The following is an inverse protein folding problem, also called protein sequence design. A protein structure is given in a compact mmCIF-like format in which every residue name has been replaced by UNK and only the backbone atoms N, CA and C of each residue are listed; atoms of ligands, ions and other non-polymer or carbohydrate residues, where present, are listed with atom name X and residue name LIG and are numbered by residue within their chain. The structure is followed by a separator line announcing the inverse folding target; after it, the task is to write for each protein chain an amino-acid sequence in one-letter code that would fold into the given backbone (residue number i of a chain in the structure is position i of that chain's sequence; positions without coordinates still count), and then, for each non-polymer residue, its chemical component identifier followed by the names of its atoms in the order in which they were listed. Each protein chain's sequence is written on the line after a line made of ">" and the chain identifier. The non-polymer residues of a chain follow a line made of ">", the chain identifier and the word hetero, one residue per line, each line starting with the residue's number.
data_IF_261901159864
#
_entry.id   IF_261901159864
#
_cell.length_a   1.000
_cell.length_b   1.000
_cell.length_c   1.000
_cell.angle_alpha   90.00
_cell.angle_beta   90.00
_cell.angle_gamma   90.00
#
_symmetry.space_group_name_H-M   'P 1'
#
loop_
_entity.id
_entity.type
_entity.pdbx_description
1 polymer ?
#
# COMPACT_ATOMS: atom_id res chain seq x y z
N UNK A 1 8.25 -4.01 -7.72
CA UNK A 1 7.11 -4.04 -8.23
C UNK A 1 6.39 -3.15 -8.47
N UNK A 2 5.68 -2.10 -8.16
CA UNK A 2 4.64 -0.96 -8.75
C UNK A 2 5.24 -0.48 -9.50
N UNK A 3 6.61 -0.08 -9.77
CA UNK A 3 7.03 0.41 -11.22
C UNK A 3 6.21 -0.79 -12.64
N UNK A 4 6.69 -1.61 -12.47
CA UNK A 4 6.41 -2.21 -13.32
C UNK A 4 5.16 -2.73 -13.48
N UNK A 5 4.47 -2.76 -12.87
CA UNK A 5 2.81 -2.91 -13.14
C UNK A 5 2.63 -1.57 -13.77
N UNK A 6 2.92 -0.89 -13.48
CA UNK A 6 2.84 0.75 -14.24
C UNK A 6 2.99 0.48 -15.22
N UNK A 7 4.05 0.16 -15.77
CA UNK A 7 5.02 -0.07 -17.36
C UNK A 7 4.45 -1.51 -17.84
N UNK A 8 3.81 -2.22 -17.53
CA UNK A 8 2.99 -3.41 -17.68
C UNK A 8 1.77 -2.93 -18.67
N UNK A 9 0.60 -1.77 -18.02
CA UNK A 9 0.09 -0.77 -18.71
C UNK A 9 -1.55 -1.96 -18.47
N UNK A 10 -2.53 -1.61 -18.89
CA UNK A 10 -4.03 -2.00 -18.85
C UNK A 10 -4.71 -1.87 -17.19
N UNK A 11 -4.94 -2.25 -16.69
CA UNK A 11 -5.63 -2.50 -14.94
C UNK A 11 -4.52 -2.12 -14.14
N UNK A 12 -4.03 -0.98 -14.37
CA UNK A 12 -3.10 -0.28 -14.05
C UNK A 12 -3.04 -0.41 -11.93
N UNK A 13 -4.07 0.24 -12.08
CA UNK A 13 -4.65 0.16 -10.32
C UNK A 13 -4.67 -1.40 -9.70
N UNK A 14 -5.45 -2.14 -10.05
CA UNK A 14 -5.84 -3.02 -9.52
C UNK A 14 -4.29 -3.79 -9.31
N UNK A 15 -3.71 -4.21 -10.58
CA UNK A 15 -2.28 -5.24 -10.81
C UNK A 15 -1.88 -4.69 -9.66
N UNK A 16 -0.98 -3.07 -9.78
CA UNK A 16 -0.36 -2.27 -8.68
C UNK A 16 -0.68 -2.38 -7.24
N UNK A 17 -1.98 -2.65 -6.78
CA UNK A 17 -2.79 -2.91 -5.47
C UNK A 17 -2.44 -4.42 -4.92
N UNK A 18 -2.70 -5.11 -5.66
CA UNK A 18 -2.41 -6.70 -5.64
C UNK A 18 -1.11 -7.01 -5.01
N UNK A 19 -0.01 -6.15 -6.38
CA UNK A 19 1.32 -6.68 -6.29
C UNK A 19 2.21 -6.26 -5.32
N UNK A 20 1.46 -4.68 -4.89
CA UNK A 20 2.19 -3.61 -3.96
C UNK A 20 1.98 -4.14 -2.70
N UNK A 21 1.00 -4.38 -2.21
CA UNK A 21 0.22 -5.35 -0.78
C UNK A 21 1.38 -6.64 -0.27
N UNK A 22 1.55 -7.68 -1.77
CA UNK A 22 2.51 -8.36 -1.71
C UNK A 22 3.86 -8.16 -1.22
N UNK A 23 4.49 -7.07 -2.30
CA UNK A 23 5.76 -6.68 -2.54
C UNK A 23 6.29 -5.55 -0.45
N UNK A 24 5.34 -5.19 -0.10
CA UNK A 24 5.43 -4.37 0.96
C UNK A 24 5.88 -5.68 2.17
N UNK A 25 4.96 -6.32 2.38
CA UNK A 25 5.37 -7.39 3.23
C UNK A 25 6.94 -8.13 2.95
N UNK A 26 7.42 -8.46 1.79
CA UNK A 26 9.32 -8.53 1.69
C UNK A 26 9.82 -7.59 1.79
N UNK A 27 9.59 -6.47 1.03
CA UNK A 27 10.55 -5.11 1.03
C UNK A 27 10.24 -3.93 1.64
N UNK A 28 8.89 -3.74 2.62
CA UNK A 28 8.65 -2.65 3.02
C UNK A 28 8.25 -1.47 2.29
N UNK A 29 8.11 -0.52 2.70
CA UNK A 29 7.40 0.69 1.60
C UNK A 29 8.53 1.81 2.04
N UNK A 30 8.79 2.58 1.12
CA UNK A 30 9.72 4.14 1.91
C UNK A 30 8.63 4.92 2.19
N UNK A 31 9.14 5.56 3.63
CA UNK A 31 8.27 6.31 4.56
C UNK A 31 7.67 7.64 3.17
N UNK A 32 8.45 8.28 2.54
CA UNK A 32 7.85 9.08 2.03
C UNK A 32 6.20 9.00 1.16
N UNK A 33 6.59 7.44 0.67
CA UNK A 33 5.65 7.18 -0.61
C UNK A 33 4.13 6.53 1.07
N UNK A 34 4.76 5.61 1.78
CA UNK A 34 3.67 5.62 2.84
C UNK A 34 2.72 6.81 3.16
N UNK A 35 3.67 7.15 3.54
CA UNK A 35 2.61 8.79 4.20
C UNK A 35 1.92 9.47 3.29
N UNK A 36 2.14 9.23 1.56
CA UNK A 36 1.63 10.05 0.72
C UNK A 36 0.41 9.16 0.22
N UNK A 37 0.23 8.09 0.54
CA UNK A 37 -0.49 7.00 0.28
C UNK A 37 -1.38 7.67 1.47
N UNK A 38 -1.22 7.63 2.44
CA UNK A 38 -2.00 7.92 4.15
C UNK A 38 -3.00 8.92 3.77
N UNK A 39 -2.49 10.03 3.61
CA UNK A 39 -2.67 11.28 3.13
C UNK A 39 -4.10 11.18 1.97
N UNK A 40 -3.83 10.37 1.28
CA UNK A 40 -5.13 9.95 0.02
C UNK A 40 -6.42 9.03 0.52
N UNK A 41 -5.76 8.26 1.81
CA UNK A 41 -7.14 7.27 1.82
C UNK A 41 -8.01 8.08 2.99
N UNK A 42 -9.40 7.73 2.61
CA UNK A 42 -10.23 8.11 3.24
C UNK A 42 -10.31 7.66 4.73
N UNK A 43 -11.05 8.68 5.78
CA UNK A 43 -11.42 7.97 7.37
C UNK A 43 -11.13 7.21 8.10
N UNK A 44 -11.95 6.00 7.45
CA UNK A 44 -12.87 5.02 7.56
C UNK A 44 -11.65 3.93 6.89
N UNK A 45 -11.24 3.97 6.30
CA UNK A 45 -9.75 3.18 5.70
C UNK A 45 -8.78 3.44 6.14
N UNK A 46 -8.52 4.60 7.04
CA UNK A 46 -7.41 4.83 7.61
C UNK A 46 -7.13 4.22 9.18
N UNK A 47 -8.61 3.99 9.36
CA UNK A 47 -8.82 3.84 11.15
C UNK A 47 -8.81 2.03 10.81
N UNK A 48 -9.18 1.22 9.76
CA UNK A 48 -9.25 0.14 9.47
C UNK A 48 -7.48 -0.21 9.12
N UNK A 49 -6.41 0.91 8.43
CA UNK A 49 -5.43 0.37 8.28
C UNK A 49 -4.56 0.47 9.49
N UNK A 50 -4.78 1.00 10.79
CA UNK A 50 -4.05 1.57 12.05
C UNK A 50 -4.59 0.53 12.63
N UNK A 51 -5.77 0.10 12.67
CA UNK A 51 -6.31 -0.99 13.79
C UNK A 51 -5.34 -2.33 13.09
N UNK A 52 -5.04 -2.81 11.79
CA UNK A 52 -4.88 -3.80 11.36
C UNK A 52 -2.97 -3.73 12.34
N UNK A 53 -2.47 -2.48 11.42
CA UNK A 53 -0.77 -2.20 12.08
C UNK A 53 -0.54 -2.59 14.07
N UNK A 54 -1.39 -2.18 14.25
CA UNK A 54 -1.65 -2.24 16.10
C UNK A 54 -1.90 -3.58 16.49
N UNK A 55 -2.56 -4.86 15.33
CA UNK A 55 -2.72 -5.75 15.83
C UNK A 55 -1.03 -6.86 15.52
N UNK A 56 -1.28 -6.16 14.61
CA UNK A 56 0.46 -7.39 14.01
C UNK A 56 1.50 -6.64 13.87
N UNK A 57 1.80 -5.81 15.36
CA UNK A 57 2.68 -5.02 15.48
C UNK A 57 3.79 -4.16 14.38
N UNK A 58 3.04 -3.56 12.95
CA UNK A 58 3.22 -2.78 12.55
C UNK A 58 3.41 -1.18 12.66
N UNK A 59 2.76 -0.66 14.12
CA UNK A 59 2.01 0.54 14.24
C UNK A 59 3.60 0.96 14.90
#
# INVERSE_FOLDING_TARGET
>A
AVRNAVSLGGDTDTIACITGSIAEAFYGVPEMIAAEGRKRLPADLREVLERFETVTGRA
#
